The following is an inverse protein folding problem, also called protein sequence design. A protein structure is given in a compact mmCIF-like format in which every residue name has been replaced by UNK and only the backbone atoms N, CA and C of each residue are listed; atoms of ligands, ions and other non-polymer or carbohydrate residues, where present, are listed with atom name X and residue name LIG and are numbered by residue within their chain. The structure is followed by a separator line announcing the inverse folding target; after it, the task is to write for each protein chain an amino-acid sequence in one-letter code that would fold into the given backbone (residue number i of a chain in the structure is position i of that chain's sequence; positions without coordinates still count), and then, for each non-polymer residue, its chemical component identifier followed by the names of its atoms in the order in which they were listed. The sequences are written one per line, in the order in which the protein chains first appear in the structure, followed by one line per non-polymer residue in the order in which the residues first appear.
data_IF_581911238061
#
_entry.id   IF_581911238061
#
_cell.length_a   1.000
_cell.length_b   1.000
_cell.length_c   1.000
_cell.angle_alpha   90.00
_cell.angle_beta   90.00
_cell.angle_gamma   90.00
#
_symmetry.space_group_name_H-M   'P 1'
#
loop_
_entity.id
_entity.type
_entity.pdbx_description
1 polymer ?
#
# COMPACT_ATOMS: atom_id res chain seq x y z
N UNK A 1 -4.54 15.71 -6.45
CA UNK A 1 -4.14 16.94 -5.34
C UNK A 1 -3.28 16.68 -4.47
N UNK A 2 -2.16 16.63 -4.54
CA UNK A 2 -1.07 16.10 -3.40
C UNK A 2 -1.60 17.01 -1.92
N UNK A 3 -1.72 16.26 -0.92
CA UNK A 3 -1.57 16.35 0.23
C UNK A 3 -0.99 17.41 0.84
N UNK A 4 -0.64 18.78 1.98
CA UNK A 4 -0.27 19.50 2.36
C UNK A 4 1.29 18.47 3.11
N UNK A 5 2.47 19.26 2.67
CA UNK A 5 3.25 18.31 3.16
C UNK A 5 3.86 18.85 4.68
N UNK A 6 2.57 19.59 5.12
CA UNK A 6 2.90 20.00 6.78
C UNK A 6 2.04 18.46 7.87
N UNK A 7 1.03 17.78 6.53
CA UNK A 7 0.08 16.65 6.84
C UNK A 7 1.12 15.55 7.06
N UNK A 8 2.28 15.14 5.97
CA UNK A 8 2.54 14.04 6.04
C UNK A 8 2.03 12.85 5.08
N UNK A 9 2.71 11.94 4.98
CA UNK A 9 2.14 11.06 3.94
C UNK A 9 0.96 10.66 4.53
N UNK A 10 -0.17 10.07 3.45
CA UNK A 10 -1.27 9.83 3.86
C UNK A 10 -1.40 7.71 3.42
N UNK A 11 -1.70 7.39 4.71
CA UNK A 11 -2.23 5.94 4.30
C UNK A 11 -3.46 5.44 5.37
N UNK A 12 -4.19 4.80 4.68
CA UNK A 12 -5.51 4.64 5.29
C UNK A 12 -5.36 3.19 6.69
N UNK A 13 -6.21 2.97 7.74
CA UNK A 13 -5.60 2.57 8.79
C UNK A 13 -5.99 1.01 8.68
N UNK A 14 -6.81 0.84 7.50
CA UNK A 14 -7.51 -0.46 7.06
C UNK A 14 -5.81 -1.49 6.44
N UNK A 15 -5.63 -0.47 5.36
CA UNK A 15 -4.46 -0.98 4.63
C UNK A 15 -3.29 -1.08 5.92
N UNK A 16 -3.32 -0.02 6.54
CA UNK A 16 -1.75 -0.36 7.64
C UNK A 16 -1.87 -1.30 8.23
N UNK A 17 -3.00 -1.49 9.14
CA UNK A 17 -2.94 -3.24 9.92
C UNK A 17 -2.42 -4.26 8.78
N UNK A 18 -3.22 -4.17 8.02
CA UNK A 18 -2.94 -5.44 6.91
C UNK A 18 -1.57 -5.62 6.56
N UNK A 19 -0.65 -4.66 6.27
CA UNK A 19 0.59 -4.73 5.97
C UNK A 19 1.05 -4.90 7.11
N UNK A 20 1.34 -4.22 8.48
CA UNK A 20 1.29 -4.91 9.91
C UNK A 20 1.12 -6.33 9.96
N UNK A 21 0.46 -6.76 9.49
CA UNK A 21 -0.08 -8.24 10.08
C UNK A 21 1.16 -8.89 8.90
N UNK A 22 1.05 -8.92 7.95
CA UNK A 22 1.67 -9.58 6.96
C UNK A 22 3.45 -9.82 6.89
N UNK A 23 4.01 -8.29 7.35
CA UNK A 23 5.37 -8.28 7.92
C UNK A 23 5.06 -8.75 9.31
N UNK A 24 4.44 -8.76 10.36
CA UNK A 24 4.99 -10.04 11.25
C UNK A 24 4.60 -11.66 10.90
N UNK A 25 3.67 -11.40 10.27
CA UNK A 25 3.55 -13.30 9.66
C UNK A 25 4.52 -13.90 8.61
N UNK A 26 5.01 -13.22 7.75
CA UNK A 26 5.90 -13.36 7.06
C UNK A 26 5.27 -13.90 6.10
N UNK A 27 4.10 -13.61 5.72
CA UNK A 27 3.04 -14.60 4.56
C UNK A 27 3.04 -13.24 3.15
N UNK A 28 3.26 -13.47 1.95
CA UNK A 28 3.76 -12.58 0.89
C UNK A 28 2.33 -13.01 0.00
N UNK A 29 1.14 -13.30 1.26
CA UNK A 29 -0.14 -13.25 -0.19
C UNK A 29 -0.47 -11.94 -0.45
N UNK A 30 -1.33 -11.64 -1.59
CA UNK A 30 -1.92 -10.52 -2.29
C UNK A 30 -2.60 -9.73 -1.54
N UNK A 31 -2.79 -8.38 -0.82
CA UNK A 31 -3.34 -7.46 -0.18
C UNK A 31 -4.17 -6.82 -0.46
N UNK A 32 -5.72 -7.50 -0.73
CA UNK A 32 -6.68 -6.50 -1.54
C UNK A 32 -6.49 -4.82 -0.77
N UNK A 33 -6.83 -4.00 -1.91
CA UNK A 33 -6.92 -3.24 -0.98
C UNK A 33 -8.03 -2.20 -2.40
N UNK A 34 -8.52 -1.16 -1.49
CA UNK A 34 -9.53 -0.24 -2.31
C UNK A 34 -8.90 1.43 -2.41
N UNK A 35 -7.96 1.44 -1.31
CA UNK A 35 -7.71 3.02 -1.24
C UNK A 35 -6.83 2.97 -2.39
N UNK A 36 -7.05 4.00 -3.25
CA UNK A 36 -6.22 3.98 -4.36
C UNK A 36 -5.41 5.56 -3.67
N UNK A 37 -5.86 5.96 -2.70
CA UNK A 37 -4.85 7.20 -1.86
C UNK A 37 -3.94 7.17 -1.15
N UNK A 38 -3.66 6.00 -0.69
CA UNK A 38 -2.24 5.66 0.39
C UNK A 38 -1.21 6.03 -0.31
N UNK A 39 -0.27 6.17 0.35
CA UNK A 39 1.00 6.25 0.01
C UNK A 39 1.78 5.01 0.16
N UNK A 40 2.60 4.52 -0.90
CA UNK A 40 3.53 3.64 -0.52
C UNK A 40 4.26 3.95 0.57
N UNK A 41 5.07 3.15 1.67
CA UNK A 41 5.26 3.27 2.90
C UNK A 41 7.08 1.78 2.79
N UNK A 42 7.82 2.32 2.84
CA UNK A 42 9.15 1.43 3.07
C UNK A 42 8.45 -0.14 3.85
N UNK A 43 7.79 0.16 4.37
CA UNK A 43 7.53 -1.53 5.38
C UNK A 43 6.70 -2.34 4.00
N UNK A 44 6.29 -1.91 3.45
CA UNK A 44 5.62 -2.27 1.93
C UNK A 44 6.46 -3.34 1.02
N UNK A 45 7.65 -2.77 1.01
CA UNK A 45 8.65 -3.24 -0.05
C UNK A 45 8.57 -5.05 0.10
N UNK A 46 8.44 -5.42 -0.50
CA UNK A 46 8.67 -6.54 -1.32
C UNK A 46 7.33 -7.25 -1.04
N UNK A 47 5.86 -6.44 -0.97
CA UNK A 47 4.40 -6.86 -0.27
C UNK A 47 3.99 -7.56 -1.56
N UNK A 48 3.01 -8.05 -2.28
CA UNK A 48 2.04 -7.92 -3.48
C UNK A 48 0.82 -7.20 -2.92
N UNK A 49 0.25 -5.96 -3.40
CA UNK A 49 -1.11 -5.07 -3.04
C UNK A 49 -1.51 -5.46 -4.25
N UNK A 50 -2.91 -5.90 -4.14
CA UNK A 50 -3.92 -5.74 -4.97
C UNK A 50 -5.08 -4.86 -5.31
N UNK A 51 -4.52 -3.77 -6.05
CA UNK A 51 -5.59 -2.21 -6.26
C UNK A 51 -6.28 -2.48 -6.99
N UNK A 52 -7.64 -1.84 -6.36
CA UNK A 52 -8.63 -1.81 -7.06
C UNK A 52 -9.05 -0.36 -7.88
N UNK A 53 -8.90 -0.87 -8.97
CA UNK A 53 -8.90 0.30 -10.53
C UNK A 53 -10.42 0.41 -10.50
N UNK A 54 -11.24 0.00 -10.20
CA UNK A 54 -13.02 0.20 -10.46
C UNK A 54 -13.98 -1.22 -11.30
N UNK A 55 -13.11 -1.91 -11.82
CA UNK A 55 -13.71 -3.43 -12.14
C UNK A 55 -13.01 -4.06 -11.07
N UNK A 56 -11.46 -4.12 -11.31
CA UNK A 56 -10.91 -5.67 -10.70
C UNK A 56 -9.51 -4.94 -9.88
N UNK A 57 -9.20 -5.87 -9.24
CA UNK A 57 -7.99 -5.59 -8.14
C UNK A 57 -6.86 -6.51 -9.10
N UNK A 58 -5.89 -5.08 -9.28
CA UNK A 58 -4.62 -5.57 -10.20
C UNK A 58 -3.68 -5.67 -9.34
N UNK A 59 -3.18 -7.18 -8.97
CA UNK A 59 -1.75 -6.97 -8.65
C UNK A 59 -0.48 -6.33 -8.73
N UNK A 60 0.08 -5.82 -7.91
CA UNK A 60 1.20 -4.43 -8.06
C UNK A 60 2.26 -4.76 -7.06
N UNK A 61 3.41 -5.48 -7.41
CA UNK A 61 4.53 -5.82 -6.50
C UNK A 61 5.55 -4.85 -6.23
N UNK A 62 5.73 -4.23 -4.95
CA UNK A 62 6.09 -2.67 -4.67
C UNK A 62 7.61 -3.45 -4.68
N UNK A 63 8.21 -2.32 -5.21
CA UNK A 63 9.93 -2.36 -5.35
C UNK A 63 10.03 -1.11 -4.41
N UNK A 64 11.42 -0.95 -4.03
CA UNK A 64 11.82 0.33 -3.16
C UNK A 64 11.73 1.66 -3.68
N UNK A 65 11.77 1.68 -5.45
CA UNK A 65 11.82 2.78 -6.40
C UNK A 65 9.88 3.49 -6.22
N UNK A 66 9.28 2.40 -6.07
CA UNK A 66 7.66 3.22 -5.82
C UNK A 66 7.58 3.79 -4.16
N UNK A 67 8.46 3.81 -3.57
CA UNK A 67 8.21 4.29 -1.93
C UNK A 67 7.76 6.09 -2.73
N UNK A 68 6.91 6.50 -1.39
CA UNK A 68 6.12 7.88 -1.92
C UNK A 68 5.36 8.22 -2.63
N UNK A 69 5.13 6.81 -4.17
CA UNK A 69 4.62 6.60 -4.82
C UNK A 69 2.93 6.79 -4.34
N UNK A 70 1.72 6.78 -5.55
CA UNK A 70 0.22 6.44 -4.88
C UNK A 70 -0.37 5.58 -6.33
#
# INVERSE_FOLDING_TARGET
MPRSLKKGPFIDLHLLKKVEKAVESGDKKPLRTWSRRSTIFPNMIGLTIAVHNGRQHVPVFVSDEMVGHK
#
